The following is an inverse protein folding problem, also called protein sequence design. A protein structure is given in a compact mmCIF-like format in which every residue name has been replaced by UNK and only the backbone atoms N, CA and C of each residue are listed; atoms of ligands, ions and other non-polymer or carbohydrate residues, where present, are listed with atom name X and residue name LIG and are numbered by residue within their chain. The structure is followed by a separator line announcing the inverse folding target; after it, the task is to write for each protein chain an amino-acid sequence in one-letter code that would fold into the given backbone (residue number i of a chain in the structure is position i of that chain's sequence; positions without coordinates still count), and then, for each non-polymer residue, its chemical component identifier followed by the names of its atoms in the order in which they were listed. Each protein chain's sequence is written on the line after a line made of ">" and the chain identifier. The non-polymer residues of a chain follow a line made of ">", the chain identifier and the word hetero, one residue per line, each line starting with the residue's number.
data_IF_443900663827
#
_entry.id   IF_443900663827
#
_cell.length_a   1.000
_cell.length_b   1.000
_cell.length_c   1.000
_cell.angle_alpha   90.00
_cell.angle_beta   90.00
_cell.angle_gamma   90.00
#
_symmetry.space_group_name_H-M   'P 1'
#
loop_
_entity.id
_entity.type
_entity.pdbx_description
1 polymer ?
#
# COMPACT_ATOMS: atom_id res chain seq x y z
N UNK A 1 -10.36 15.86 -14.15
CA UNK A 1 -9.80 14.26 -13.77
C UNK A 1 -9.44 14.08 -12.29
N UNK A 2 -8.36 15.33 -11.57
CA UNK A 2 -7.75 14.77 -10.45
C UNK A 2 -9.12 15.24 -9.33
N UNK A 3 -10.14 15.79 -9.04
CA UNK A 3 -10.72 15.91 -8.59
C UNK A 3 -12.11 14.92 -7.26
N UNK A 4 -11.60 13.60 -8.16
CA UNK A 4 -12.81 12.42 -7.42
C UNK A 4 -11.53 11.71 -7.09
N UNK A 5 -10.47 11.78 -6.80
CA UNK A 5 -9.67 10.52 -5.96
C UNK A 5 -9.86 10.76 -4.86
N UNK A 6 -10.15 9.85 -3.93
CA UNK A 6 -10.33 10.22 -2.26
C UNK A 6 -9.29 9.53 -1.86
N UNK A 7 -8.23 9.77 -0.98
CA UNK A 7 -7.37 9.40 -0.18
C UNK A 7 -7.84 8.72 1.52
N UNK A 8 -8.11 7.48 1.79
CA UNK A 8 -8.99 6.99 2.85
C UNK A 8 -7.87 6.55 3.78
N UNK A 9 -8.43 5.83 4.68
CA UNK A 9 -6.91 4.51 5.99
C UNK A 9 -8.07 3.68 4.94
N UNK A 10 -7.24 2.32 5.26
CA UNK A 10 -7.89 1.15 4.80
C UNK A 10 -8.75 0.78 5.83
N UNK A 11 -9.77 0.03 5.45
CA UNK A 11 -10.78 -1.00 6.13
C UNK A 11 -10.68 -2.37 5.94
N UNK A 12 -11.33 -2.82 6.66
CA UNK A 12 -11.06 -4.78 7.28
C UNK A 12 -12.05 -4.49 5.65
N UNK A 13 -13.06 -4.33 5.04
CA UNK A 13 -13.68 -4.50 3.67
C UNK A 13 -12.80 -4.78 2.99
N UNK A 14 -11.41 -4.05 2.71
CA UNK A 14 -10.65 -3.51 1.61
C UNK A 14 -10.16 -5.38 1.58
N UNK A 15 -9.67 -5.69 2.09
CA UNK A 15 -8.94 -6.91 2.04
C UNK A 15 -8.68 -7.85 -0.08
N UNK A 16 -9.96 -7.69 0.00
CA UNK A 16 -10.17 -8.54 -0.97
C UNK A 16 -9.88 -7.66 -2.41
N UNK A 17 -10.40 -6.51 -2.19
CA UNK A 17 -10.04 -5.37 -3.30
C UNK A 17 -8.44 -4.89 -3.58
N UNK A 18 -7.92 -4.79 -2.18
CA UNK A 18 -6.70 -4.81 -1.64
C UNK A 18 -5.78 -5.77 -2.54
N UNK A 19 -5.76 -6.90 -2.39
CA UNK A 19 -4.79 -8.18 -2.83
C UNK A 19 -5.51 -8.08 -4.08
N UNK A 20 -6.25 -8.05 -4.70
CA UNK A 20 -6.47 -7.86 -6.20
C UNK A 20 -5.95 -6.75 -6.96
N UNK A 21 -5.80 -5.71 -6.44
CA UNK A 21 -5.00 -4.69 -6.55
C UNK A 21 -3.76 -4.26 -6.70
N UNK A 22 -3.13 -4.96 -5.87
CA UNK A 22 -1.34 -5.50 -5.58
C UNK A 22 -1.14 -6.60 -6.37
N UNK A 23 -1.74 -7.71 -6.59
CA UNK A 23 -1.52 -8.63 -7.74
C UNK A 23 -1.77 -8.31 -8.94
N UNK A 24 -2.45 -6.75 -9.64
CA UNK A 24 -2.14 -6.43 -11.30
C UNK A 24 -1.56 -5.75 -11.23
N UNK A 25 -0.78 -4.50 -10.14
CA UNK A 25 -0.17 -3.69 -10.19
C UNK A 25 1.57 -4.41 -9.96
N UNK A 26 2.14 -5.53 -9.33
CA UNK A 26 3.02 -5.81 -8.87
C UNK A 26 3.18 -7.00 -10.41
N UNK A 27 2.21 -7.59 -11.22
CA UNK A 27 2.23 -8.27 -12.16
C UNK A 27 2.85 -7.35 -13.71
N UNK A 28 2.40 -6.11 -13.53
CA UNK A 28 2.83 -5.34 -14.45
C UNK A 28 3.84 -4.78 -14.24
N UNK A 29 4.39 -4.19 -13.07
CA UNK A 29 5.65 -3.59 -12.81
C UNK A 29 6.96 -4.83 -12.78
N UNK A 30 6.52 -6.36 -12.50
CA UNK A 30 7.52 -7.40 -12.92
C UNK A 30 7.29 -8.20 -13.81
N UNK A 31 6.71 -7.93 -14.91
CA UNK A 31 6.27 -8.96 -15.83
C UNK A 31 7.76 -9.73 -16.77
N UNK A 32 8.26 -8.35 -16.97
CA UNK A 32 9.82 -8.85 -17.53
C UNK A 32 11.19 -8.88 -16.76
N UNK A 33 10.86 -9.14 -15.77
CA UNK A 33 12.04 -9.93 -14.57
C UNK A 33 11.59 -11.08 -14.09
N UNK A 34 10.26 -11.48 -13.43
CA UNK A 34 10.14 -12.69 -12.87
C UNK A 34 9.39 -13.53 -14.04
N UNK A 35 9.93 -14.78 -13.96
CA UNK A 35 8.93 -16.23 -14.96
C UNK A 35 7.16 -15.83 -14.40
N UNK A 36 6.38 -16.49 -14.69
CA UNK A 36 4.93 -16.39 -14.67
C UNK A 36 4.66 -17.29 -13.66
N UNK A 37 5.49 -18.48 -13.09
CA UNK A 37 5.13 -19.19 -11.94
C UNK A 37 4.98 -18.02 -10.96
N UNK A 38 6.22 -17.76 -10.54
CA UNK A 38 6.15 -16.54 -9.14
C UNK A 38 4.87 -16.04 -9.39
N UNK A 39 3.70 -15.19 -10.54
CA UNK A 39 3.06 -14.87 -10.38
C UNK A 39 1.41 -15.61 -9.79
N UNK A 40 1.60 -17.29 -10.28
CA UNK A 40 0.69 -17.63 -9.61
C UNK A 40 1.13 -18.07 -8.54
N UNK A 41 2.51 -18.28 -7.93
CA UNK A 41 2.26 -18.19 -6.72
C UNK A 41 1.84 -17.53 -5.97
N UNK A 42 2.09 -16.41 -6.02
CA UNK A 42 1.38 -15.07 -4.92
C UNK A 42 0.04 -15.27 -5.49
N UNK A 43 -0.75 -15.25 -6.71
CA UNK A 43 -1.69 -15.26 -6.32
C UNK A 43 -2.91 -16.61 -6.17
N UNK A 44 -2.46 -17.88 -5.96
CA UNK A 44 -2.84 -18.82 -5.04
C UNK A 44 -2.96 -18.44 -3.77
N UNK A 45 -2.25 -17.65 -2.89
CA UNK A 45 -2.27 -17.47 -1.34
C UNK A 45 -3.10 -16.26 -1.11
N UNK A 46 -3.84 -15.54 -2.03
CA UNK A 46 -4.96 -14.65 -1.88
C UNK A 46 -5.74 -15.02 -0.85
N UNK A 47 -6.20 -16.01 -0.34
CA UNK A 47 -7.31 -16.33 0.48
C UNK A 47 -7.20 -16.50 2.24
N UNK A 48 -5.78 -17.09 1.93
CA UNK A 48 -5.15 -16.93 3.46
C UNK A 48 -4.42 -15.70 4.14
N UNK A 49 -3.69 -14.97 2.90
CA UNK A 49 -4.01 -13.57 2.93
C UNK A 49 -4.81 -12.66 3.44
N UNK A 50 -6.00 -12.39 2.67
CA UNK A 50 -7.22 -12.18 3.66
C UNK A 50 -7.56 -12.33 4.87
N UNK A 51 -7.59 -13.79 4.82
CA UNK A 51 -7.92 -14.00 6.69
C UNK A 51 -7.19 -13.34 7.53
N UNK A 52 -5.42 -13.00 7.48
CA UNK A 52 -4.65 -12.01 8.55
C UNK A 52 -4.26 -11.19 7.44
N UNK A 53 -5.20 -10.47 6.87
CA UNK A 53 -5.36 -9.29 6.54
C UNK A 53 -5.18 -8.05 7.83
N UNK A 54 -5.73 -8.11 8.75
CA UNK A 54 -6.09 -6.70 9.63
C UNK A 54 -5.31 -7.34 10.96
N UNK A 55 -4.33 -8.34 10.75
CA UNK A 55 -2.65 -8.11 11.34
C UNK A 55 -1.87 -8.05 10.74
N UNK A 56 -1.71 -8.00 9.69
CA UNK A 56 -0.50 -7.14 8.46
C UNK A 56 -0.96 -5.76 7.97
N UNK A 57 -2.00 -5.41 8.03
CA UNK A 57 -2.58 -4.14 7.06
C UNK A 57 -3.48 -3.71 8.23
N UNK A 58 -2.75 -2.40 9.27
CA UNK A 58 -3.65 -1.97 10.28
C UNK A 58 -3.46 -0.80 10.18
N UNK A 59 -4.35 0.58 10.58
CA UNK A 59 -3.26 1.85 11.22
C UNK A 59 -3.21 2.33 13.11
N UNK A 60 -2.62 2.16 13.38
CA UNK A 60 -2.25 2.64 14.76
C UNK A 60 -1.21 3.76 14.39
N UNK A 61 -0.20 3.97 15.95
CA UNK A 61 0.31 5.26 16.21
C UNK A 61 1.55 5.01 15.34
N UNK A 62 1.93 3.79 15.09
CA UNK A 62 3.14 3.12 14.34
C UNK A 62 3.13 3.27 13.08
N UNK A 63 1.93 2.75 12.39
CA UNK A 63 1.43 1.50 11.17
C UNK A 63 0.30 2.79 10.51
N UNK A 64 0.60 2.97 9.22
CA UNK A 64 -0.35 3.22 8.06
C UNK A 64 -0.47 2.73 7.18
N UNK A 65 -1.85 2.71 6.64
CA UNK A 65 -2.30 1.99 5.42
C UNK A 65 -3.22 2.77 5.01
N UNK A 66 -2.80 3.45 3.66
CA UNK A 66 -3.93 4.15 3.02
C UNK A 66 -4.00 3.65 1.47
N UNK A 67 -5.24 4.18 1.18
CA UNK A 67 -6.05 3.44 -0.07
C UNK A 67 -6.63 4.87 -1.14
N UNK A 68 -6.27 5.31 -2.17
CA UNK A 68 -6.63 5.51 -3.37
C UNK A 68 -7.79 5.38 -4.26
N UNK A 69 -9.15 5.22 -3.80
CA UNK A 69 -10.28 5.46 -4.81
C UNK A 69 -10.82 6.61 -5.93
N UNK A 70 -10.95 5.59 -7.02
CA UNK A 70 -11.94 6.42 -8.12
C UNK A 70 -13.05 5.50 -8.74
N UNK A 71 -14.04 6.44 -8.67
CA UNK A 71 -15.16 5.77 -8.75
C UNK A 71 -15.59 4.33 -7.95
N UNK A 72 -15.18 4.53 -6.88
CA UNK A 72 -15.16 3.23 -5.99
C UNK A 72 -14.03 1.97 -6.13
N UNK A 73 -13.37 2.25 -7.18
CA UNK A 73 -12.06 1.19 -7.11
C UNK A 73 -11.17 1.52 -6.37
N UNK A 74 -9.86 1.05 -6.16
CA UNK A 74 -8.81 1.02 -5.27
C UNK A 74 -7.77 1.03 -6.59
N UNK A 75 -7.04 2.32 -6.55
CA UNK A 75 -6.15 3.11 -7.77
C UNK A 75 -5.00 2.79 -7.51
N UNK A 76 -4.40 3.13 -5.62
CA UNK A 76 -3.15 3.32 -5.37
C UNK A 76 -3.57 2.68 -4.18
N UNK A 77 -2.29 2.36 -3.21
CA UNK A 77 -2.42 1.73 -2.02
C UNK A 77 -0.99 2.30 -1.25
N UNK A 78 -0.80 2.43 -0.31
CA UNK A 78 0.26 2.48 0.73
C UNK A 78 0.66 2.15 2.18
N UNK A 79 1.48 1.27 2.50
CA UNK A 79 1.43 0.72 3.60
C UNK A 79 3.04 1.12 4.13
N UNK A 80 3.32 1.54 5.58
CA UNK A 80 4.56 1.94 5.94
C UNK A 80 4.25 2.01 7.54
N UNK A 81 5.79 2.39 8.29
CA UNK A 81 5.89 1.83 9.73
C UNK A 81 6.77 3.19 9.99
N UNK A 82 6.33 3.43 11.10
CA UNK A 82 7.57 4.96 11.65
C UNK A 82 8.86 3.67 12.53
N UNK A 83 8.35 2.45 12.96
CA UNK A 83 9.89 1.69 13.20
C UNK A 83 10.18 0.55 12.24
N UNK A 84 11.43 1.37 11.64
CA UNK A 84 11.76 0.38 10.61
C UNK A 84 12.22 -0.90 11.48
N UNK A 85 11.69 -2.24 10.74
CA UNK A 85 11.76 -3.55 11.00
C UNK A 85 13.24 -3.98 10.51
N UNK A 86 14.04 -3.86 10.00
CA UNK A 86 15.28 -3.97 9.22
C UNK A 86 16.07 -3.87 10.57
N UNK A 87 17.05 -5.03 10.65
CA UNK A 87 17.66 -4.99 11.88
C UNK A 87 18.83 -3.95 11.84
N UNK A 88 19.22 -3.31 10.92
CA UNK A 88 20.85 -2.23 11.25
C UNK A 88 19.81 -0.55 10.99
N UNK A 89 18.68 -0.62 10.97
CA UNK A 89 17.57 0.49 10.99
C UNK A 89 16.56 0.70 12.03
N UNK A 90 16.57 -0.05 13.03
CA UNK A 90 15.77 -0.29 13.95
C UNK A 90 15.42 0.94 14.73
N UNK A 91 14.60 1.24 14.78
CA UNK A 91 13.63 2.36 16.04
C UNK A 91 14.05 3.79 15.54
N UNK A 92 14.93 3.79 14.85
CA UNK A 92 15.58 5.10 14.14
C UNK A 92 15.20 5.82 12.61
N UNK A 93 14.22 4.94 11.71
CA UNK A 93 14.26 5.21 10.63
C UNK A 93 12.62 4.39 10.38
N UNK A 94 11.77 5.12 9.80
CA UNK A 94 10.58 4.88 9.27
C UNK A 94 10.60 4.26 7.85
N UNK A 95 9.75 3.01 7.53
CA UNK A 95 9.63 2.31 6.80
C UNK A 95 8.89 2.34 5.65
N UNK A 96 8.84 3.18 4.25
CA UNK A 96 7.46 3.21 3.09
C UNK A 96 7.57 1.13 3.01
N UNK A 97 6.90 0.89 3.56
CA UNK A 97 6.58 -0.78 3.64
C UNK A 97 6.00 -1.37 1.50
N UNK A 98 5.14 -0.86 1.47
CA UNK A 98 4.78 -0.79 0.44
C UNK A 98 4.09 0.71 -0.84
N UNK A 99 4.24 0.86 -1.67
CA UNK A 99 3.69 1.93 -2.70
C UNK A 99 3.22 1.19 -4.19
N UNK A 100 1.64 1.11 -4.40
CA UNK A 100 1.49 0.35 -5.61
C UNK A 100 0.60 1.46 -6.37
N UNK A 101 0.81 2.25 -7.18
CA UNK A 101 0.00 2.94 -8.43
C UNK A 101 -0.63 2.02 -9.13
N UNK A 102 -1.87 2.04 -9.83
CA UNK A 102 -2.45 1.84 -11.36
C UNK A 102 -1.61 2.39 -12.02
N UNK A 103 -0.60 1.92 -13.09
CA UNK A 103 -0.32 2.84 -14.50
C UNK A 103 -1.12 3.83 -14.99
N UNK A 104 -2.65 3.60 -15.38
CA UNK A 104 -3.19 4.76 -15.43
C UNK A 104 -3.48 6.17 -14.93
N UNK A 105 -2.90 5.85 -13.76
CA UNK A 105 -2.83 6.77 -12.62
C UNK A 105 -1.87 7.38 -12.04
N UNK A 106 -0.80 6.95 -12.44
CA UNK A 106 0.75 7.05 -11.93
C UNK A 106 0.96 9.01 -11.58
N UNK A 107 0.85 9.21 -12.30
CA UNK A 107 0.79 10.88 -12.89
C UNK A 107 0.07 11.86 -11.67
N UNK A 108 -1.02 11.08 -12.18
CA UNK A 108 -2.68 11.94 -11.08
C UNK A 108 -2.22 10.89 -9.37
N UNK A 109 -1.70 10.21 -9.39
CA UNK A 109 -1.33 9.45 -7.68
C UNK A 109 -0.59 10.46 -7.17
N UNK A 110 0.19 11.54 -7.55
CA UNK A 110 1.23 12.20 -6.57
C UNK A 110 0.72 12.57 -5.42
N UNK A 111 -0.57 12.85 -5.47
CA UNK A 111 -1.00 13.06 -3.84
C UNK A 111 -0.80 12.01 -3.17
N UNK A 112 -0.89 10.70 -3.40
CA UNK A 112 -0.80 10.23 -2.55
C UNK A 112 0.83 9.78 -2.01
N UNK A 113 1.62 10.35 -2.91
CA UNK A 113 3.09 10.57 -2.18
C UNK A 113 3.45 11.69 -0.76
N UNK A 114 2.03 12.94 -1.23
CA UNK A 114 2.46 14.04 -0.85
C UNK A 114 1.31 13.71 0.60
N UNK A 115 0.52 12.62 0.46
CA UNK A 115 -0.06 12.50 1.92
C UNK A 115 1.08 11.82 2.82
N UNK A 116 2.08 11.00 2.32
CA UNK A 116 2.80 10.01 2.75
C UNK A 116 3.92 11.49 3.48
N UNK A 117 4.35 12.55 2.66
CA UNK A 117 5.24 13.28 3.66
C UNK A 117 4.42 14.07 5.06
N UNK A 118 3.45 14.47 4.59
CA UNK A 118 2.42 14.72 5.34
C UNK A 118 2.52 14.17 6.86
N UNK A 119 1.82 12.61 6.54
CA UNK A 119 1.65 12.09 8.08
C UNK A 119 3.07 11.99 8.45
N UNK A 120 4.35 11.11 7.62
CA UNK A 120 5.32 10.99 8.18
C UNK A 120 6.13 12.54 9.10
N UNK A 121 5.41 13.64 8.39
CA UNK A 121 6.12 14.86 8.67
C UNK A 121 5.07 14.68 10.53
N UNK A 122 3.75 14.94 10.74
CA UNK A 122 2.64 14.65 11.40
C UNK A 122 3.72 13.99 12.92
N UNK A 123 3.66 12.68 12.27
CA UNK A 123 4.36 11.55 13.00
C UNK A 123 5.93 11.72 13.79
N UNK A 124 6.56 12.46 12.94
CA UNK A 124 8.02 13.06 13.23
C UNK A 124 7.96 14.59 14.39
N UNK A 125 6.72 15.03 14.25
CA UNK A 125 6.44 16.31 14.96
C UNK A 125 5.70 16.08 16.49
N UNK A 126 5.26 14.54 16.89
CA UNK A 126 4.50 14.59 17.40
C UNK A 126 5.18 13.68 19.15
N UNK A 127 6.61 13.74 18.80
CA UNK A 127 8.03 13.46 19.88
C UNK A 127 8.90 14.45 20.03
#
# INVERSE_FOLDING_TARGET
>A
MNSDIKIRKVNQTDATKWFKFVNKVWRSAYINIFPEEVFLEKEKNVEEKEKNFNKKIFNDNRNIALVAEYKGEIIGIMCGSINSNYEHFNVKYADLIGLYIDPDFQESCLRLLQCLKKILWRLNNIF
#
